data_IF_191143603810
#
_entry.id   IF_191143603810
#
_cell.length_a   1.000
_cell.length_b   1.000
_cell.length_c   1.000
_cell.angle_alpha   90.00
_cell.angle_beta   90.00
_cell.angle_gamma   90.00
#
_symmetry.space_group_name_H-M   'P 1'
#
loop_
_entity.id
_entity.type
_entity.pdbx_description
1 polymer ?
#
# COMPACT_ATOMS: atom_id res chain seq x y z
N UNK A 1 -2.50 14.93 -14.42
CA UNK A 1 -2.17 16.39 -14.80
C UNK A 1 -3.84 16.83 -15.49
N UNK A 2 -3.73 18.15 -14.96
CA UNK A 2 -5.67 18.49 -15.99
C UNK A 2 -4.82 19.74 -16.58
N UNK A 3 -4.93 19.28 -18.48
CA UNK A 3 -3.90 20.41 -18.97
C UNK A 3 -4.82 21.50 -19.12
N UNK A 4 -4.17 22.81 -18.70
CA UNK A 4 -4.45 23.83 -18.84
C UNK A 4 -4.34 25.17 -19.37
N UNK A 5 -3.59 24.57 -20.58
CA UNK A 5 -4.03 24.81 -22.19
C UNK A 5 -3.52 24.56 -23.37
N UNK A 6 -3.90 25.05 -24.35
CA UNK A 6 -3.79 24.52 -25.90
C UNK A 6 -2.74 23.43 -25.96
N UNK A 7 -1.49 24.00 -25.67
CA UNK A 7 -0.27 22.59 -26.02
C UNK A 7 -0.56 21.69 -25.24
N UNK A 8 -0.76 21.64 -24.22
CA UNK A 8 -0.65 20.58 -23.04
C UNK A 8 -2.08 19.33 -23.44
N UNK A 9 -2.89 20.43 -24.06
CA UNK A 9 -4.23 19.26 -24.49
C UNK A 9 -3.69 19.00 -26.35
N UNK A 10 -3.00 19.35 -26.83
CA UNK A 10 -2.49 19.31 -28.11
C UNK A 10 -1.66 17.65 -27.60
N UNK A 11 -0.49 17.87 -26.62
CA UNK A 11 0.32 16.90 -26.45
C UNK A 11 -0.26 15.61 -25.81
N UNK A 12 -1.77 16.11 -25.04
CA UNK A 12 -2.30 14.82 -24.33
C UNK A 12 -2.75 13.97 -25.21
N UNK A 13 -3.14 14.81 -26.36
CA UNK A 13 -4.23 14.21 -26.80
C UNK A 13 -3.25 13.21 -28.11
N UNK A 14 -1.82 13.52 -28.70
CA UNK A 14 -1.33 13.16 -29.64
C UNK A 14 -0.61 12.15 -28.76
N UNK A 15 -0.36 11.71 -27.28
CA UNK A 15 0.20 10.81 -26.60
C UNK A 15 -0.90 9.87 -26.48
N UNK A 16 -2.58 10.03 -26.16
CA UNK A 16 -3.37 9.05 -26.13
C UNK A 16 -3.52 8.63 -27.90
N UNK A 17 -3.71 9.29 -29.16
CA UNK A 17 -3.57 8.52 -30.31
C UNK A 17 -1.95 8.18 -31.21
N UNK A 18 -1.23 7.84 -29.60
CA UNK A 18 0.37 7.08 -29.79
C UNK A 18 0.45 7.26 -31.23
N UNK A 19 0.99 8.48 -31.13
CA UNK A 19 2.00 9.30 -32.63
C UNK A 19 3.11 8.56 -32.33
N UNK A 20 3.88 8.02 -33.33
CA UNK A 20 4.86 7.51 -33.76
C UNK A 20 6.30 8.62 -32.99
N UNK A 21 7.42 7.95 -32.46
CA UNK A 21 8.49 8.76 -31.69
C UNK A 21 7.79 9.77 -30.86
N UNK A 22 7.00 10.15 -30.48
CA UNK A 22 6.26 11.04 -29.02
C UNK A 22 6.90 10.12 -28.06
N UNK A 23 6.42 9.40 -27.76
CA UNK A 23 7.01 8.64 -26.32
C UNK A 23 8.33 8.72 -26.32
N UNK A 24 9.30 8.52 -27.42
CA UNK A 24 10.60 8.71 -27.20
C UNK A 24 11.48 10.17 -26.75
N UNK A 25 10.46 10.79 -27.22
CA UNK A 25 10.51 12.59 -26.96
C UNK A 25 10.64 12.58 -25.45
N UNK A 26 9.27 12.55 -25.22
CA UNK A 26 8.91 12.25 -23.66
C UNK A 26 9.30 12.13 -22.73
N UNK A 27 9.85 10.63 -22.98
CA UNK A 27 10.71 9.64 -21.85
C UNK A 27 12.53 10.49 -21.38
N UNK A 28 12.66 11.38 -22.36
CA UNK A 28 13.84 11.95 -22.40
C UNK A 28 13.45 13.06 -21.11
N UNK A 29 12.52 14.10 -20.87
CA UNK A 29 12.12 14.34 -19.89
C UNK A 29 11.01 14.17 -18.90
N UNK A 30 10.96 13.16 -19.18
CA UNK A 30 10.48 12.01 -17.84
C UNK A 30 11.66 12.08 -16.96
N UNK A 31 11.24 13.15 -15.86
CA UNK A 31 11.67 12.19 -14.50
C UNK A 31 10.92 12.06 -13.70
N UNK A 32 11.33 10.55 -13.35
CA UNK A 32 10.48 9.63 -12.05
C UNK A 32 10.12 10.94 -11.38
N UNK A 33 9.08 10.72 -10.49
CA UNK A 33 8.49 12.25 -9.61
C UNK A 33 9.47 11.35 -8.39
N UNK A 34 10.64 11.63 -7.65
CA UNK A 34 11.28 11.54 -6.72
C UNK A 34 10.90 12.40 -5.60
N UNK A 35 9.69 12.28 -5.34
CA UNK A 35 9.28 13.59 -4.29
C UNK A 35 9.83 13.47 -2.71
N UNK A 36 10.24 13.90 -1.86
CA UNK A 36 9.78 13.96 -0.82
C UNK A 36 9.04 13.06 0.08
N UNK A 37 8.17 13.22 -0.22
CA UNK A 37 6.52 12.57 -0.02
C UNK A 37 6.42 10.90 -0.75
N UNK A 38 7.04 10.34 -1.37
CA UNK A 38 7.30 9.19 -1.80
C UNK A 38 8.28 8.68 -1.15
N UNK A 39 9.80 9.29 -1.09
CA UNK A 39 10.61 8.86 0.18
C UNK A 39 10.33 8.75 1.42
N UNK A 40 9.86 9.83 2.04
CA UNK A 40 9.15 9.65 3.15
C UNK A 40 7.86 8.65 3.42
N UNK A 41 7.16 8.51 2.78
CA UNK A 41 6.49 7.26 2.51
C UNK A 41 7.06 5.88 2.83
N UNK A 42 7.67 5.82 1.64
CA UNK A 42 8.88 4.53 1.86
C UNK A 42 9.54 4.37 3.24
N UNK A 43 10.61 5.28 3.92
CA UNK A 43 11.14 5.04 4.52
C UNK A 43 10.30 4.71 5.92
N UNK A 44 8.72 5.77 6.41
CA UNK A 44 7.98 5.16 6.99
C UNK A 44 7.52 4.23 6.79
N UNK A 45 7.42 3.33 6.02
CA UNK A 45 6.51 1.78 5.76
C UNK A 45 7.75 0.86 6.08
N UNK A 46 9.25 1.29 5.60
CA UNK A 46 10.24 0.06 5.86
C UNK A 46 10.32 0.50 7.27
N UNK A 47 10.02 1.87 8.07
CA UNK A 47 10.95 1.77 9.72
C UNK A 47 9.10 0.71 10.43
N UNK A 48 8.15 1.21 9.74
CA UNK A 48 6.80 0.55 10.60
C UNK A 48 7.14 -1.35 10.21
N UNK A 49 7.43 -1.66 9.11
CA UNK A 49 7.60 -2.92 8.62
C UNK A 49 9.15 -3.38 9.75
N UNK A 50 9.66 -3.11 9.89
CA UNK A 50 11.13 -2.88 11.03
C UNK A 50 10.55 -2.84 12.32
N UNK A 51 9.79 -2.30 12.94
CA UNK A 51 9.37 -2.06 14.27
C UNK A 51 8.15 -3.30 14.32
N UNK A 52 7.12 -3.66 13.23
CA UNK A 52 6.27 -5.12 13.46
C UNK A 52 7.24 -6.08 13.89
N UNK A 53 8.26 -6.25 12.73
CA UNK A 53 9.01 -7.63 12.73
C UNK A 53 9.63 -7.58 14.25
N UNK A 54 10.38 -6.95 14.82
CA UNK A 54 11.20 -6.58 15.58
C UNK A 54 9.98 -6.87 17.17
N UNK A 55 9.15 -6.27 17.15
CA UNK A 55 7.70 -6.73 17.83
C UNK A 55 6.65 -8.23 17.72
N UNK A 56 6.78 -8.70 16.21
CA UNK A 56 5.52 -9.76 16.60
C UNK A 56 6.54 -10.54 16.08
N UNK A 57 7.63 -10.40 14.94
CA UNK A 57 8.83 -11.54 15.07
C UNK A 57 7.75 -12.70 13.81
N UNK A 58 7.75 -13.72 13.96
CA UNK A 58 6.63 -14.97 13.49
C UNK A 58 5.16 -14.83 13.09
N UNK A 59 4.47 -13.63 14.10
CA UNK A 59 3.22 -13.33 14.18
C UNK A 59 3.51 -12.65 12.76
N UNK A 60 3.56 -11.88 12.06
CA UNK A 60 4.22 -10.59 10.91
C UNK A 60 4.30 -11.93 9.75
N UNK A 61 3.89 -12.04 8.80
CA UNK A 61 4.11 -12.52 7.55
C UNK A 61 3.50 -11.78 6.30
N UNK A 62 4.62 -12.02 5.36
CA UNK A 62 4.37 -11.15 4.30
C UNK A 62 4.45 -12.45 3.27
N UNK A 63 3.28 -12.35 2.20
CA UNK A 63 3.12 -12.67 0.85
C UNK A 63 4.38 -13.47 0.09
N UNK A 64 4.71 -14.66 -0.57
CA UNK A 64 5.71 -14.45 -1.43
C UNK A 64 6.03 -13.59 -2.90
N UNK A 65 4.39 -13.72 -3.08
CA UNK A 65 4.77 -12.43 -4.65
C UNK A 65 3.30 -11.71 -4.16
N UNK A 66 3.15 -10.88 -4.90
CA UNK A 66 2.28 -10.51 -5.17
C UNK A 66 0.64 -10.46 -5.95
N UNK A 67 0.61 -11.84 -6.18
CA UNK A 67 -0.50 -12.78 -6.47
C UNK A 67 -1.20 -13.09 -5.05
N UNK A 68 -2.48 -12.38 -5.41
CA UNK A 68 -3.96 -12.90 -4.47
C UNK A 68 -3.89 -14.24 -3.83
N UNK A 69 -3.50 -14.96 -3.97
CA UNK A 69 -3.60 -16.83 -3.50
C UNK A 69 -2.35 -16.82 -2.68
N UNK A 70 -0.92 -15.84 -2.82
CA UNK A 70 -0.46 -16.00 -1.66
C UNK A 70 -0.99 -15.42 -0.19
N UNK A 71 -1.41 -13.93 -0.67
CA UNK A 71 -2.23 -13.34 0.62
C UNK A 71 -3.17 -14.70 1.05
N UNK A 72 -4.02 -15.07 0.07
CA UNK A 72 -5.52 -15.97 0.84
C UNK A 72 -4.50 -17.02 1.67
N UNK A 73 -3.80 -17.54 0.88
CA UNK A 73 -3.04 -18.80 1.62
C UNK A 73 -2.11 -18.24 2.88
N UNK A 74 -1.83 -17.47 3.20
CA UNK A 74 -1.37 -16.55 5.28
C UNK A 74 -3.08 -16.53 5.46
N UNK A 75 -3.67 -15.92 4.85
CA UNK A 75 -5.16 -15.98 5.84
C UNK A 75 -5.87 -17.17 5.98
N UNK A 76 -5.92 -18.11 5.17
CA UNK A 76 -6.46 -19.82 5.98
C UNK A 76 -4.81 -20.17 7.05
N UNK A 77 -4.12 -19.60 6.75
CA UNK A 77 -3.19 -20.04 7.97
C UNK A 77 -3.19 -19.46 9.34
N UNK A 78 -3.88 -18.53 9.31
CA UNK A 78 -4.51 -17.68 10.47
C UNK A 78 -3.44 -16.68 10.84
N UNK A 79 -2.62 -16.31 10.17
CA UNK A 79 -1.29 -15.07 10.42
C UNK A 79 -1.95 -14.02 10.53
N UNK A 80 -1.65 -13.81 11.96
CA UNK A 80 -2.56 -12.68 12.80
C UNK A 80 -2.48 -11.18 11.61
N UNK A 81 -0.77 -10.46 11.54
CA UNK A 81 -0.49 -9.94 10.40
C UNK A 81 -0.44 -9.98 9.14
N UNK A 82 -0.97 -9.88 8.21
CA UNK A 82 -0.26 -10.10 6.81
C UNK A 82 0.57 -8.65 6.22
N UNK A 83 1.73 -8.27 5.72
CA UNK A 83 2.08 -7.20 5.05
C UNK A 83 2.06 -7.25 3.99
N UNK A 84 1.69 -6.14 2.94
CA UNK A 84 1.96 -6.38 1.90
C UNK A 84 0.55 -7.12 0.86
N UNK A 85 -0.16 -7.07 1.58
CA UNK A 85 -1.08 -8.49 1.16
C UNK A 85 -1.84 -7.83 -0.44
N UNK A 86 -2.19 -8.93 -1.17
CA UNK A 86 -3.18 -8.22 -2.44
C UNK A 86 -4.21 -8.93 -1.83
N UNK A 87 -5.38 -8.55 -2.25
CA UNK A 87 -6.77 -8.68 -2.57
C UNK A 87 -7.23 -8.91 -3.62
N UNK A 88 -8.12 -9.96 -4.08
CA UNK A 88 -9.17 -9.89 -5.39
C UNK A 88 -10.28 -10.26 -5.13
N UNK A 89 -11.44 -9.16 -5.18
CA UNK A 89 -12.79 -9.80 -4.47
C UNK A 89 -13.65 -9.11 -5.91
N UNK A 90 -14.62 -9.48 -5.57
CA UNK A 90 -15.96 -9.12 -6.64
C UNK A 90 -16.71 -9.96 -5.97
N UNK A 91 -18.39 -9.72 -5.91
CA UNK A 91 -19.73 -10.14 -6.51
C UNK A 91 -20.71 -9.61 -7.06
N UNK A 92 -21.02 -10.07 -8.35
CA UNK A 92 -21.88 -9.48 -9.07
C UNK A 92 -21.80 -8.22 -10.30
N UNK A 93 -20.81 -8.76 -10.92
CA UNK A 93 -20.84 -7.45 -12.57
C UNK A 93 -19.25 -6.19 -11.40
N UNK A 94 -18.49 -6.72 -10.26
CA UNK A 94 -17.80 -5.39 -10.06
C UNK A 94 -16.67 -6.36 -9.51
N UNK A 95 -15.61 -6.08 -10.10
CA UNK A 95 -14.01 -6.94 -9.55
C UNK A 95 -13.73 -5.79 -8.73
N UNK A 96 -13.53 -5.96 -7.51
CA UNK A 96 -12.69 -5.77 -6.53
C UNK A 96 -11.19 -5.69 -6.44
N UNK A 97 -10.06 -4.89 -6.76
CA UNK A 97 -8.46 -5.40 -6.43
C UNK A 97 -8.06 -4.10 -5.36
N UNK A 98 -7.26 -4.67 -4.30
CA UNK A 98 -6.96 -3.48 -3.74
C UNK A 98 -5.45 -4.05 -2.94
N UNK A 99 -4.59 -3.10 -2.82
CA UNK A 99 -3.27 -3.97 -2.03
C UNK A 99 -3.02 -3.20 -0.78
N UNK A 100 -4.04 -3.69 0.29
CA UNK A 100 -3.38 -3.11 1.70
C UNK A 100 -2.22 -3.20 2.01
N UNK A 101 -1.62 -2.22 3.01
CA UNK A 101 -0.54 -2.68 3.35
C UNK A 101 -0.49 -3.45 4.09
N UNK A 102 -1.11 -3.53 5.48
CA UNK A 102 -1.43 -4.13 6.50
C UNK A 102 -2.76 -4.78 6.18
N UNK A 103 -3.26 -6.47 6.36
CA UNK A 103 -4.22 -7.23 6.87
C UNK A 103 -4.07 -7.67 8.61
N UNK A 104 -4.72 -7.35 9.43
CA UNK A 104 -5.02 -7.63 10.77
C UNK A 104 -6.34 -8.45 10.72
N UNK A 105 -5.77 -9.77 11.44
CA UNK A 105 -6.73 -10.92 11.65
C UNK A 105 -7.65 -10.06 12.79
N UNK A 106 -9.06 -10.18 12.72
CA UNK A 106 -10.22 -9.41 13.24
C UNK A 106 -10.30 -9.56 14.45
N UNK A 107 -9.50 -10.41 15.49
CA UNK A 107 -8.83 -11.04 16.86
C UNK A 107 -8.27 -9.74 17.54
N UNK A 108 -7.58 -9.39 16.53
CA UNK A 108 -6.22 -8.16 16.83
C UNK A 108 -6.89 -6.71 17.01
N UNK A 109 -6.23 -6.45 17.54
CA UNK A 109 -5.99 -4.78 17.84
C UNK A 109 -4.40 -4.24 17.29
N UNK A 110 -4.33 -3.14 16.30
CA UNK A 110 -2.84 -2.39 16.43
C UNK A 110 -2.21 -1.64 17.86
N UNK A 111 -1.73 -1.66 18.52
CA UNK A 111 -1.28 -1.21 19.49
C UNK A 111 -0.12 -0.34 19.84
N UNK A 112 -0.32 0.78 20.24
CA UNK A 112 1.64 1.86 20.36
C UNK A 112 2.22 1.51 21.43
N UNK A 113 3.43 1.13 21.29
CA UNK A 113 4.01 0.96 22.90
C UNK A 113 5.41 1.92 22.43
N UNK A 114 6.06 2.01 23.61
CA UNK A 114 6.68 2.84 23.75
C UNK A 114 8.22 2.05 23.13
N UNK A 115 8.10 0.95 22.38
CA UNK A 115 8.91 0.08 21.64
C UNK A 115 8.36 0.31 20.10
N UNK A 116 7.18 1.06 19.74
CA UNK A 116 6.93 0.72 18.67
C UNK A 116 5.84 0.12 18.05
N UNK A 117 4.94 0.04 17.43
CA UNK A 117 4.14 -0.41 16.57
C UNK A 117 3.78 -2.19 16.91
N UNK A 118 2.57 -2.66 17.21
CA UNK A 118 2.34 -4.19 17.60
C UNK A 118 1.13 -3.85 17.63
N UNK A 119 1.08 -5.66 17.45
CA UNK A 119 -0.60 -6.03 17.19
C UNK A 119 -0.71 -6.94 18.38
N UNK A 120 -2.15 -6.58 19.22
CA UNK A 120 -2.41 -7.50 20.71
C UNK A 120 -3.52 -8.23 20.40
N UNK A 121 -3.77 -9.39 21.06
CA UNK A 121 -5.11 -10.08 20.97
C UNK A 121 -6.15 -9.86 21.82
N UNK A 122 -7.18 -9.41 20.98
CA UNK A 122 -8.66 -8.96 22.02
C UNK A 122 -9.76 -10.09 21.87
N UNK A 123 -9.87 -11.13 21.62
CA UNK A 123 -10.78 -12.25 21.28
C UNK A 123 -10.27 -13.31 20.96
N UNK A 124 -10.73 -14.42 21.38
CA UNK A 124 -10.18 -15.94 21.02
C UNK A 124 -11.07 -16.02 19.72
N UNK A 125 -11.77 -15.97 18.99
CA UNK A 125 -12.28 -16.16 17.82
C UNK A 125 -12.41 -15.22 16.61
N UNK A 126 -11.61 -15.78 15.32
CA UNK A 126 -11.49 -14.97 14.32
C UNK A 126 -12.61 -15.44 13.15
N UNK A 127 -12.97 -13.68 12.52
CA UNK A 127 -13.80 -14.54 11.34
C UNK A 127 -13.56 -13.98 9.97
N UNK A 128 -12.34 -12.87 10.28
CA UNK A 128 -11.93 -12.64 9.12
C UNK A 128 -10.65 -11.50 8.97
N UNK A 129 -10.15 -10.96 8.52
CA UNK A 129 -9.64 -9.62 8.26
C UNK A 129 -9.63 -8.57 7.90
N UNK A 130 -9.15 -7.41 8.73
CA UNK A 130 -9.58 -6.07 8.26
C UNK A 130 -7.73 -5.50 7.62
N UNK A 131 -8.51 -4.92 6.64
CA UNK A 131 -7.51 -3.85 6.03
C UNK A 131 -7.15 -3.11 6.29
N UNK A 132 -5.86 -1.98 6.58
CA UNK A 132 -4.99 -1.36 7.23
C UNK A 132 -4.07 -0.64 6.13
N UNK A 133 -4.46 0.75 6.01
CA UNK A 133 -3.47 1.34 5.20
C UNK A 133 -2.61 2.61 6.11
N UNK A 134 -1.17 2.35 5.92
CA UNK A 134 -0.38 2.64 7.12
C UNK A 134 -0.77 4.03 7.12
N UNK A 135 -1.49 4.78 6.15
CA UNK A 135 -0.99 6.31 5.81
C UNK A 135 -1.54 7.45 6.98
N UNK A 136 -1.83 7.06 8.26
CA UNK A 136 -1.95 7.82 9.20
C UNK A 136 -0.54 8.30 9.98
N UNK A 137 -0.05 9.11 9.42
CA UNK A 137 1.24 9.92 10.23
C UNK A 137 0.48 10.35 11.73
N UNK A 138 1.32 9.22 12.73
CA UNK A 138 1.50 10.13 14.11
C UNK A 138 1.69 11.48 14.57
N UNK A 139 2.13 12.09 13.34
CA UNK A 139 2.64 13.68 13.77
C UNK A 139 1.63 14.35 12.46
N UNK A 140 0.90 15.42 12.44
CA UNK A 140 0.55 16.39 11.56
C UNK A 140 1.92 17.10 10.79
N UNK A 141 2.08 16.66 9.54
CA UNK A 141 3.08 17.47 8.52
C UNK A 141 2.95 18.97 9.19
N UNK A 142 4.10 19.51 9.54
CA UNK A 142 4.15 20.00 10.18
C UNK A 142 4.34 22.00 8.77
N UNK A 143 4.90 20.86 7.68
CA UNK A 143 5.70 21.50 6.46
C UNK A 143 4.04 22.04 5.45
N UNK A 144 2.71 22.07 5.75
CA UNK A 144 2.25 23.22 5.52
C UNK A 144 1.71 24.22 5.93
N UNK A 145 2.48 24.91 6.90
CA UNK A 145 2.72 25.96 7.62
C UNK A 145 3.22 27.31 6.36
#
# INVERSE_FOLDING_TARGET
MRASCSHCTALSVARELKIPGLQQLLDRFFERPDNIAIRYGIRFEEALESELLATLGGDMQKPSSSDPADTLSLMEQGVPVIYQGSLRGGSGGIEFSGRPDFLLRDDYIFEFLDVGLTARKIHEDFSGYTAWDAKLSKTPKVDYQ
#
